data_IF_950929401122
#
_entry.id   IF_950929401122
#
_cell.length_a   1.000
_cell.length_b   1.000
_cell.length_c   1.000
_cell.angle_alpha   90.00
_cell.angle_beta   90.00
_cell.angle_gamma   90.00
#
_symmetry.space_group_name_H-M   'P 1'
#
loop_
_entity.id
_entity.type
_entity.pdbx_description
1 polymer ?
#
# COMPACT_ATOMS: atom_id res chain seq x y z
N UNK A 1 56.10 -54.02 -1.60
CA UNK A 1 56.48 -52.39 -2.00
C UNK A 1 55.16 -51.90 -2.78
N UNK A 2 54.45 -50.58 -1.82
CA UNK A 2 53.59 -49.84 -2.77
C UNK A 2 52.20 -50.31 -2.13
N UNK A 3 51.99 -49.83 -0.65
CA UNK A 3 51.78 -48.83 -0.95
C UNK A 3 50.11 -47.93 -0.94
N UNK A 4 49.00 -47.53 -0.36
CA UNK A 4 48.21 -46.38 -0.34
C UNK A 4 46.97 -46.54 -1.45
N UNK A 5 45.92 -46.52 -0.87
CA UNK A 5 45.54 -45.46 0.21
C UNK A 5 43.86 -46.13 0.50
N UNK A 6 43.69 -46.22 1.54
CA UNK A 6 41.89 -45.78 2.41
C UNK A 6 41.80 -44.70 1.91
N UNK A 7 40.47 -44.27 1.44
CA UNK A 7 39.58 -43.06 1.21
C UNK A 7 38.27 -43.11 1.75
N UNK A 8 37.75 -43.74 3.22
CA UNK A 8 36.56 -43.03 3.96
C UNK A 8 36.24 -41.68 3.56
N UNK A 9 34.90 -41.21 2.88
CA UNK A 9 34.61 -40.17 2.63
C UNK A 9 33.38 -40.09 3.20
N UNK A 10 33.16 -39.68 4.78
CA UNK A 10 31.75 -39.60 5.14
C UNK A 10 31.88 -37.82 5.20
N UNK A 11 30.68 -37.49 5.43
CA UNK A 11 30.60 -36.53 5.91
C UNK A 11 30.64 -35.24 4.95
N UNK A 12 29.74 -34.73 3.65
CA UNK A 12 29.80 -33.47 3.27
C UNK A 12 28.83 -32.91 2.10
N UNK A 13 27.42 -33.86 2.78
CA UNK A 13 26.13 -33.60 1.59
C UNK A 13 24.94 -32.83 2.45
N UNK A 14 25.72 -31.74 3.35
CA UNK A 14 24.46 -30.96 4.36
C UNK A 14 24.44 -29.66 4.66
N UNK A 15 25.45 -29.28 3.81
CA UNK A 15 25.50 -27.46 3.87
C UNK A 15 24.74 -27.38 2.84
N UNK A 16 23.81 -27.50 2.28
CA UNK A 16 22.92 -27.14 0.61
C UNK A 16 21.59 -26.56 0.97
N UNK A 17 20.95 -25.97 2.06
CA UNK A 17 19.78 -25.88 2.49
C UNK A 17 19.46 -24.76 3.19
N UNK A 18 20.17 -23.80 3.40
CA UNK A 18 20.18 -22.65 4.18
C UNK A 18 19.84 -21.19 3.59
N UNK A 19 20.62 -21.43 1.94
CA UNK A 19 20.24 -19.69 1.11
C UNK A 19 18.75 -19.83 0.66
N UNK A 20 17.70 -20.11 1.55
CA UNK A 20 16.79 -19.49 1.46
C UNK A 20 17.08 -17.53 1.71
N UNK A 21 17.81 -17.03 0.41
CA UNK A 21 17.97 -15.88 1.13
C UNK A 21 16.21 -15.02 0.47
N UNK A 22 15.52 -15.61 1.31
CA UNK A 22 14.17 -14.44 1.13
C UNK A 22 14.55 -13.13 0.65
N UNK A 23 14.33 -12.46 -0.43
CA UNK A 23 14.14 -11.15 -0.54
C UNK A 23 13.16 -10.39 0.40
N UNK A 24 13.64 -10.25 1.46
CA UNK A 24 12.61 -9.10 2.77
C UNK A 24 11.97 -8.21 2.45
N UNK A 25 10.86 -8.44 2.12
CA UNK A 25 9.94 -7.24 1.60
C UNK A 25 10.04 -6.09 2.59
N UNK A 26 10.64 -4.63 1.93
CA UNK A 26 11.23 -4.01 2.91
C UNK A 26 9.32 -3.00 3.17
N UNK A 27 9.16 -2.84 4.37
CA UNK A 27 7.79 -2.01 4.65
C UNK A 27 8.14 -0.55 4.46
N UNK A 28 9.54 -0.23 3.72
CA UNK A 28 9.83 1.23 3.50
C UNK A 28 9.26 1.03 2.33
N UNK A 29 9.10 0.56 1.64
CA UNK A 29 8.83 0.49 0.00
C UNK A 29 7.18 0.63 -0.11
N UNK A 30 7.05 -0.12 0.69
CA UNK A 30 5.39 -0.15 1.22
C UNK A 30 4.52 1.08 1.55
N UNK A 31 5.58 1.93 2.57
CA UNK A 31 5.59 3.35 2.92
C UNK A 31 5.34 4.42 1.68
N UNK A 32 6.53 4.14 0.89
CA UNK A 32 6.78 4.97 0.10
C UNK A 32 5.74 4.72 -1.41
N UNK A 33 5.33 3.65 -1.28
CA UNK A 33 4.10 3.67 -2.50
C UNK A 33 2.91 3.66 -1.66
N UNK A 34 2.35 3.94 -0.77
CA UNK A 34 1.45 4.20 0.13
C UNK A 34 1.40 6.14 -0.25
N UNK A 35 2.35 6.37 0.31
CA UNK A 35 2.77 8.15 0.12
C UNK A 35 2.81 8.67 -1.14
N UNK A 36 3.12 7.82 -2.31
CA UNK A 36 3.12 8.29 -4.14
C UNK A 36 1.43 8.01 -4.45
N UNK A 37 0.82 7.14 -3.74
CA UNK A 37 -0.92 6.63 -4.09
C UNK A 37 -1.34 8.27 -3.48
N UNK A 38 -1.24 8.15 -2.41
CA UNK A 38 -1.91 9.60 -1.78
C UNK A 38 -1.57 10.79 -2.06
N UNK A 39 -0.33 11.42 -2.71
CA UNK A 39 0.01 12.31 -3.67
C UNK A 39 -0.71 12.31 -4.85
N UNK A 40 -0.74 11.25 -5.81
CA UNK A 40 -1.36 11.12 -6.82
C UNK A 40 -3.31 10.86 -6.87
N UNK A 41 -3.80 10.47 -5.50
CA UNK A 41 -5.41 10.92 -5.28
C UNK A 41 -4.98 12.39 -5.20
N UNK A 42 -4.62 13.04 -4.26
CA UNK A 42 -4.61 14.57 -3.70
C UNK A 42 -4.21 15.64 -5.25
N UNK A 43 -3.22 15.28 -5.73
CA UNK A 43 -3.12 15.96 -6.98
C UNK A 43 -4.00 16.03 -8.27
N UNK A 44 -4.64 14.86 -8.03
CA UNK A 44 -5.62 14.97 -9.53
C UNK A 44 -7.33 14.22 -8.78
N UNK A 45 -7.34 12.77 -8.39
CA UNK A 45 -8.98 12.67 -8.26
C UNK A 45 -9.52 13.25 -7.24
N UNK A 46 -9.11 13.73 -6.40
CA UNK A 46 -9.84 14.13 -5.23
C UNK A 46 -9.93 15.73 -5.72
N UNK A 47 -9.37 16.45 -6.31
CA UNK A 47 -9.89 17.85 -6.58
C UNK A 47 -11.13 18.03 -7.98
N UNK A 48 -11.93 18.88 -6.98
CA UNK A 48 -13.17 19.44 -7.76
C UNK A 48 -12.90 19.75 -8.85
N UNK A 49 -13.99 19.61 -10.09
CA UNK A 49 -13.56 19.84 -11.35
C UNK A 49 -14.33 21.39 -11.07
N UNK A 50 -13.34 22.46 -11.70
CA UNK A 50 -13.70 23.91 -11.70
C UNK A 50 -14.55 24.33 -13.07
N UNK A 51 -15.51 24.24 -12.94
CA UNK A 51 -16.18 24.84 -14.21
C UNK A 51 -16.95 26.55 -14.28
N UNK A 52 -16.56 27.18 -14.83
CA UNK A 52 -17.22 28.95 -14.64
C UNK A 52 -17.07 28.90 -14.12
N UNK A 53 -15.53 28.96 -12.64
CA UNK A 53 -15.57 29.42 -11.64
C UNK A 53 -16.43 29.21 -10.18
N UNK A 54 -16.84 27.32 -10.48
CA UNK A 54 -17.90 26.99 -9.64
C UNK A 54 -17.03 25.67 -9.63
N UNK A 55 -16.71 25.13 -8.03
CA UNK A 55 -16.77 23.82 -8.07
C UNK A 55 -17.88 22.78 -8.31
N UNK A 56 -17.26 22.04 -9.26
CA UNK A 56 -18.15 20.91 -9.31
C UNK A 56 -18.48 19.54 -8.67
N UNK A 57 -18.88 18.71 -7.73
CA UNK A 57 -18.59 17.56 -7.56
C UNK A 57 -18.81 16.64 -8.03
N UNK A 58 -17.81 15.62 -8.69
CA UNK A 58 -18.27 14.34 -10.05
C UNK A 58 -18.46 13.25 -9.41
N UNK A 59 -18.86 12.49 -9.39
CA UNK A 59 -19.20 11.02 -8.88
C UNK A 59 -18.40 10.23 -8.83
N UNK A 60 -18.03 10.41 -10.16
CA UNK A 60 -16.61 9.33 -10.54
C UNK A 60 -15.48 9.64 -10.51
N UNK A 61 -15.29 11.33 -10.07
CA UNK A 61 -13.90 11.25 -9.69
C UNK A 61 -13.95 10.98 -8.23
N UNK A 62 -14.80 11.01 -7.46
CA UNK A 62 -14.79 10.67 -6.01
C UNK A 62 -14.55 9.55 -5.69
N UNK A 63 -14.87 8.76 -6.54
CA UNK A 63 -14.86 7.80 -6.81
C UNK A 63 -13.54 6.87 -7.05
N UNK A 64 -12.81 7.63 -8.01
CA UNK A 64 -11.37 7.25 -8.29
C UNK A 64 -10.71 7.46 -7.13
N UNK A 65 -10.76 8.75 -6.52
CA UNK A 65 -9.88 9.51 -5.33
C UNK A 65 -10.70 7.86 -4.07
N UNK A 66 -11.71 7.73 -4.28
CA UNK A 66 -11.86 6.67 -3.21
C UNK A 66 -10.76 5.37 -3.19
N UNK A 67 -10.97 4.88 -4.25
CA UNK A 67 -10.43 3.57 -4.91
C UNK A 67 -8.70 4.06 -4.52
N UNK A 68 -8.21 5.01 -5.05
CA UNK A 68 -6.47 5.51 -4.82
C UNK A 68 -6.52 5.29 -3.45
N UNK A 69 -6.78 6.15 -2.69
CA UNK A 69 -7.08 6.19 -0.58
C UNK A 69 -7.32 5.26 -0.58
N UNK A 70 -7.88 4.05 -0.49
CA UNK A 70 -7.79 2.85 -0.09
C UNK A 70 -6.95 1.94 -0.43
N UNK A 71 -6.47 1.97 -1.47
CA UNK A 71 -5.51 1.38 -2.46
C UNK A 71 -3.92 1.81 -1.18
N UNK A 72 -4.07 3.14 -1.20
CA UNK A 72 -3.05 3.42 0.01
C UNK A 72 -2.93 3.62 1.36
N UNK A 73 -3.90 3.25 2.05
CA UNK A 73 -4.25 2.55 3.32
C UNK A 73 -3.95 1.63 3.18
N UNK A 74 -3.99 0.34 1.93
CA UNK A 74 -3.53 -1.15 1.78
C UNK A 74 -2.01 -0.67 2.06
N UNK A 75 -1.66 -0.26 1.22
CA UNK A 75 0.05 -0.27 1.40
C UNK A 75 0.49 0.69 2.67
N UNK A 76 0.05 1.21 3.75
CA UNK A 76 0.22 1.94 4.44
C UNK A 76 0.03 0.59 6.11
N UNK A 77 -1.12 0.13 5.64
CA UNK A 77 -0.99 -1.24 6.78
C UNK A 77 -0.03 -2.24 6.89
N UNK A 78 0.47 -2.89 5.10
CA UNK A 78 1.25 -3.33 5.01
C UNK A 78 2.49 -2.96 5.76
N UNK A 79 2.82 -1.60 5.22
CA UNK A 79 4.20 -1.02 5.94
C UNK A 79 4.48 -1.20 7.52
N UNK A 80 2.97 -0.78 8.11
CA UNK A 80 3.07 -1.47 9.64
C UNK A 80 3.47 -2.46 9.94
N UNK A 81 2.69 -3.70 9.41
CA UNK A 81 2.99 -5.00 9.45
C UNK A 81 4.41 -5.52 9.23
N UNK A 82 5.29 -4.87 8.32
CA UNK A 82 6.63 -5.09 7.36
C UNK A 82 7.77 -4.06 8.57
N UNK A 83 6.85 -4.04 9.73
CA UNK A 83 7.64 -2.95 10.73
C UNK A 83 8.40 -1.50 10.85
N UNK A 84 7.14 -1.07 10.26
CA UNK A 84 7.48 0.65 10.21
C UNK A 84 6.06 1.03 10.69
N UNK A 85 6.51 0.54 12.16
CA UNK A 85 5.41 0.80 12.96
C UNK A 85 5.87 1.83 14.36
N UNK A 86 5.61 3.32 13.57
CA UNK A 86 5.73 3.98 14.44
C UNK A 86 4.51 5.35 14.40
N UNK A 87 4.87 6.06 15.11
CA UNK A 87 4.14 7.31 15.77
C UNK A 87 3.13 8.08 14.17
N UNK A 88 4.05 8.28 13.43
CA UNK A 88 3.72 8.92 12.03
C UNK A 88 2.98 8.42 11.46
N UNK A 89 3.56 7.26 11.07
CA UNK A 89 2.69 5.68 10.46
C UNK A 89 1.49 5.71 10.69
N UNK A 90 1.14 5.25 12.23
CA UNK A 90 -0.01 5.50 12.93
C UNK A 90 -1.14 6.46 12.76
N UNK A 91 -0.58 7.91 12.86
CA UNK A 91 -1.37 8.77 12.49
C UNK A 91 -1.68 9.21 10.94
N UNK A 92 -0.82 8.68 10.17
CA UNK A 92 -1.45 8.68 8.59
C UNK A 92 -2.28 7.48 8.37
N UNK A 93 -2.10 6.75 8.78
CA UNK A 93 -3.02 5.48 8.82
C UNK A 93 -4.63 6.15 9.28
N UNK A 94 -4.54 6.21 10.24
CA UNK A 94 -5.76 7.28 11.07
C UNK A 94 -6.47 8.00 10.48
N UNK A 95 -5.54 8.98 9.87
CA UNK A 95 -6.27 10.00 8.80
C UNK A 95 -6.27 10.02 7.97
N UNK A 96 -5.72 8.40 7.04
CA UNK A 96 -6.29 7.84 5.63
C UNK A 96 -7.63 7.09 5.76
N UNK A 97 -7.80 6.52 6.68
CA UNK A 97 -8.94 5.83 7.59
C UNK A 97 -10.46 6.89 7.52
N UNK A 98 -9.78 8.02 8.12
CA UNK A 98 -11.23 9.07 8.45
C UNK A 98 -11.44 9.87 6.91
N UNK A 99 -10.33 10.19 6.25
CA UNK A 99 -10.50 10.41 4.89
C UNK A 99 -11.24 9.47 3.89
N UNK A 100 -10.83 8.19 4.18
CA UNK A 100 -11.97 7.21 3.28
C UNK A 100 -13.17 6.99 3.52
N UNK A 101 -13.40 6.99 4.85
CA UNK A 101 -15.00 7.22 5.50
C UNK A 101 -15.82 8.35 5.07
N UNK A 102 -15.01 9.71 5.01
CA UNK A 102 -15.32 10.82 4.51
C UNK A 102 -15.63 10.89 2.76
N UNK A 103 -14.76 10.21 2.27
CA UNK A 103 -15.38 10.16 0.41
C UNK A 103 -16.42 9.09 0.33
N UNK A 104 -16.80 7.93 0.85
CA UNK A 104 -17.77 6.91 1.07
C UNK A 104 -18.96 7.93 1.30
N UNK A 105 -19.00 8.76 2.54
CA UNK A 105 -20.20 9.15 2.77
C UNK A 105 -20.63 10.30 1.34
N UNK A 106 -19.46 11.12 1.05
CA UNK A 106 -19.56 11.70 -0.53
C UNK A 106 -20.28 11.38 -1.42
N UNK A 107 -19.62 9.89 -1.81
CA UNK A 107 -20.04 9.28 -2.86
C UNK A 107 -22.35 8.93 -2.30
N UNK A 108 -22.09 8.75 -0.84
CA UNK A 108 -23.31 8.14 -0.39
C UNK A 108 -24.23 9.24 -1.05
N UNK A 109 -24.18 10.32 -0.80
CA UNK A 109 -24.29 11.42 -0.74
C UNK A 109 -25.02 11.92 -2.05
N UNK A 110 -24.00 12.26 -3.02
CA UNK A 110 -23.87 12.34 -4.38
C UNK A 110 -25.09 11.43 -4.95
N UNK A 111 -24.78 10.15 -4.74
CA UNK A 111 -25.75 8.99 -5.45
C UNK A 111 -27.33 8.81 -5.35
N UNK A 112 -27.34 9.93 -4.15
CA UNK A 112 -28.70 10.01 -3.60
C UNK A 112 -29.66 11.00 -3.67
N UNK A 113 -28.64 12.37 -4.26
CA UNK A 113 -28.83 13.11 -5.10
C UNK A 113 -29.26 13.47 -6.62
N UNK A 114 -28.34 12.31 -7.74
CA UNK A 114 -28.85 11.40 -8.61
C UNK A 114 -29.99 10.91 -8.98
N UNK A 115 -30.82 10.28 -7.76
CA UNK A 115 -31.82 9.68 -7.60
C UNK A 115 -32.73 9.98 -7.39
N UNK A 116 -32.87 11.57 -6.69
CA UNK A 116 -34.28 12.17 -5.96
C UNK A 116 -34.47 13.34 -7.68
N UNK A 117 -35.41 12.94 -8.50
CA UNK A 117 -35.89 14.37 -9.17
C UNK A 117 -36.56 15.42 -8.73
#
# INVERSE_FOLDING_TARGET
MIRSRLTWVPTLLLLGALSVGGCKESGNDYLTEGLRLLGEAERGDCKPDIRGGQAQINAAKVSECLDKTKSALEQLHKARELGVDNKETNDLIAKTEEEVAKLETMLKMVGRMQHEP
#
